data_IF_035585274910
#
_entry.id   IF_035585274910
#
_cell.length_a   1.000
_cell.length_b   1.000
_cell.length_c   1.000
_cell.angle_alpha   90.00
_cell.angle_beta   90.00
_cell.angle_gamma   90.00
#
_symmetry.space_group_name_H-M   'P 1'
#
loop_
_entity.id
_entity.type
_entity.pdbx_description
1 polymer ?
#
# COMPACT_ATOMS: atom_id res chain seq x y z
N UNK A 1 10.00 -4.48 12.42
CA UNK A 1 9.17 -5.84 12.65
C UNK A 1 8.71 -5.88 13.74
N UNK A 2 6.89 -5.74 14.03
CA UNK A 2 6.20 -5.81 14.88
C UNK A 2 6.38 -6.96 15.87
N UNK A 3 6.30 -6.48 16.72
CA UNK A 3 5.92 -7.69 18.14
C UNK A 3 5.17 -8.70 17.64
N UNK A 4 4.01 -8.34 17.31
CA UNK A 4 3.09 -9.97 16.71
C UNK A 4 3.35 -10.17 15.89
N UNK A 5 3.50 -9.98 14.97
CA UNK A 5 4.39 -10.62 13.58
C UNK A 5 5.41 -11.62 13.77
N UNK A 6 6.59 -11.54 14.75
CA UNK A 6 7.19 -12.06 14.83
C UNK A 6 7.03 -13.53 15.80
N UNK A 7 5.65 -13.38 16.45
CA UNK A 7 4.86 -13.95 17.16
C UNK A 7 4.09 -15.63 15.88
N UNK A 8 3.79 -14.50 15.19
CA UNK A 8 2.72 -15.31 14.01
C UNK A 8 3.77 -16.00 13.22
N UNK A 9 4.99 -15.68 13.01
CA UNK A 9 6.07 -16.41 12.41
C UNK A 9 6.72 -17.58 13.30
N UNK A 10 6.83 -17.37 14.72
CA UNK A 10 7.33 -18.49 15.30
C UNK A 10 6.36 -19.55 15.45
N UNK A 11 5.04 -19.45 15.43
CA UNK A 11 3.86 -20.33 15.63
C UNK A 11 3.68 -20.97 14.41
N UNK A 12 3.86 -20.10 13.12
CA UNK A 12 4.29 -21.20 11.75
C UNK A 12 5.58 -21.80 11.88
N UNK A 13 6.54 -21.54 12.20
CA UNK A 13 7.47 -22.75 12.13
C UNK A 13 7.36 -23.61 13.16
N UNK A 14 6.87 -23.42 14.13
CA UNK A 14 6.64 -24.83 15.41
C UNK A 14 5.57 -25.90 14.41
N UNK A 15 4.74 -24.76 13.83
CA UNK A 15 3.34 -25.79 13.21
C UNK A 15 4.38 -26.48 12.29
N UNK A 16 5.51 -26.20 11.41
CA UNK A 16 6.36 -26.86 10.11
C UNK A 16 6.76 -27.64 10.79
N UNK A 17 7.57 -27.54 12.46
CA UNK A 17 7.99 -28.71 12.79
C UNK A 17 7.28 -30.00 13.37
N UNK A 18 6.04 -29.45 13.76
CA UNK A 18 5.29 -30.68 14.17
C UNK A 18 4.39 -31.50 12.93
N UNK A 19 4.56 -30.73 11.65
CA UNK A 19 4.56 -32.28 10.71
C UNK A 19 5.57 -32.45 10.33
N UNK A 20 6.80 -32.54 10.26
CA UNK A 20 8.22 -32.45 9.31
C UNK A 20 8.66 -31.87 8.62
N UNK A 21 7.55 -31.06 8.29
CA UNK A 21 8.06 -29.74 7.02
C UNK A 21 8.57 -28.53 7.17
N UNK A 22 10.03 -28.74 7.67
CA UNK A 22 11.18 -27.77 8.30
C UNK A 22 11.41 -27.03 7.10
N UNK A 23 11.71 -27.43 5.96
CA UNK A 23 11.50 -26.41 4.62
C UNK A 23 11.10 -25.04 4.22
N UNK A 24 10.02 -25.24 5.05
CA UNK A 24 9.21 -24.29 4.45
C UNK A 24 9.49 -22.94 4.71
N UNK A 25 9.04 -22.24 4.07
CA UNK A 25 9.24 -20.54 3.68
C UNK A 25 7.89 -19.54 4.11
N UNK A 26 7.98 -18.86 4.49
CA UNK A 26 6.79 -17.90 4.54
C UNK A 26 7.07 -16.90 3.37
N UNK A 27 5.45 -17.09 3.07
CA UNK A 27 5.53 -16.12 1.65
C UNK A 27 5.40 -15.15 1.99
N UNK A 28 4.15 -14.91 2.17
CA UNK A 28 3.08 -13.58 3.13
C UNK A 28 2.18 -14.02 4.73
N UNK A 29 2.08 -12.90 5.37
CA UNK A 29 1.67 -12.80 6.55
C UNK A 29 0.47 -11.25 6.08
N UNK A 30 -1.13 -12.04 6.49
CA UNK A 30 -1.93 -11.15 6.48
C UNK A 30 -2.58 -10.88 7.80
N UNK A 31 -3.18 -9.65 8.15
CA UNK A 31 -3.75 -9.95 9.45
C UNK A 31 -5.03 -9.21 8.83
N UNK A 32 -6.43 -9.52 9.71
CA UNK A 32 -8.09 -8.46 10.00
C UNK A 32 -7.96 -8.55 11.08
N UNK A 33 -7.78 -7.04 11.76
CA UNK A 33 -8.56 -6.94 13.19
C UNK A 33 -9.90 -6.86 13.38
N UNK A 34 -10.27 -8.19 13.97
CA UNK A 34 -11.46 -7.88 14.03
C UNK A 34 -12.55 -7.05 14.85
N UNK A 35 -13.59 -6.74 15.61
CA UNK A 35 -14.40 -6.19 16.45
C UNK A 35 -14.17 -6.48 17.72
N UNK A 36 -13.41 -7.27 18.02
CA UNK A 36 -13.03 -7.96 19.49
C UNK A 36 -11.39 -7.01 19.26
N UNK A 37 -10.58 -7.45 20.48
CA UNK A 37 -9.03 -6.55 20.93
C UNK A 37 -8.27 -7.25 19.96
N UNK A 38 -8.04 -8.39 19.28
CA UNK A 38 -7.39 -8.77 18.75
C UNK A 38 -7.75 -9.25 16.79
N UNK A 39 -6.59 -9.09 16.30
CA UNK A 39 -6.13 -9.40 14.85
C UNK A 39 -6.19 -11.11 14.55
N UNK A 40 -7.32 -11.41 13.62
CA UNK A 40 -7.07 -12.34 13.50
C UNK A 40 -5.62 -12.91 12.09
N UNK A 41 -4.66 -13.80 11.86
CA UNK A 41 -3.81 -14.18 10.97
C UNK A 41 -3.73 -14.99 10.20
N UNK A 42 -3.25 -14.75 8.95
CA UNK A 42 -3.41 -16.02 7.73
C UNK A 42 -1.93 -15.74 7.11
N UNK A 43 -1.48 -16.93 6.79
CA UNK A 43 -0.15 -16.95 6.70
C UNK A 43 0.04 -17.77 5.53
N UNK A 44 0.48 -17.75 4.32
CA UNK A 44 1.12 -18.62 3.42
C UNK A 44 2.28 -18.94 3.32
N UNK A 45 3.18 -20.33 2.88
CA UNK A 45 4.28 -20.85 2.40
C UNK A 45 4.59 -21.70 2.10
N UNK A 46 5.63 -21.87 0.96
CA UNK A 46 6.23 -22.90 0.23
C UNK A 46 7.08 -23.71 0.68
N UNK A 47 7.15 -24.77 0.45
CA UNK A 47 8.47 -25.81 0.28
C UNK A 47 9.97 -24.95 -0.12
N UNK A 48 11.27 -24.98 -0.02
CA UNK A 48 12.13 -24.52 -0.25
C UNK A 48 12.42 -25.33 -1.38
N UNK A 49 12.11 -27.12 -1.35
CA UNK A 49 12.77 -27.87 -2.31
C UNK A 49 11.52 -28.17 -3.28
N UNK A 50 10.31 -27.95 -3.22
CA UNK A 50 9.55 -27.59 -3.83
C UNK A 50 8.34 -26.59 -3.89
N UNK A 51 8.52 -25.58 -4.54
CA UNK A 51 7.68 -24.28 -4.41
C UNK A 51 6.06 -24.71 -4.40
N UNK A 52 5.70 -25.94 -5.09
CA UNK A 52 4.27 -26.14 -5.56
C UNK A 52 3.82 -26.58 -4.23
N UNK A 53 4.33 -26.96 -2.98
CA UNK A 53 3.92 -27.58 -1.83
C UNK A 53 3.90 -26.59 -0.99
N UNK A 54 2.79 -25.95 -0.95
CA UNK A 54 2.03 -24.80 -0.45
C UNK A 54 1.44 -25.55 0.64
N UNK A 55 1.18 -24.32 2.22
CA UNK A 55 0.67 -24.59 3.08
C UNK A 55 -0.43 -23.61 4.03
N UNK A 56 -1.27 -23.51 4.03
CA UNK A 56 -1.92 -22.15 4.23
C UNK A 56 -1.97 -22.53 6.31
N UNK A 57 -1.79 -21.59 6.84
CA UNK A 57 -1.89 -21.18 8.27
C UNK A 57 -2.93 -20.14 8.57
N UNK A 58 -3.50 -20.32 9.32
CA UNK A 58 -4.64 -19.35 10.15
C UNK A 58 -4.68 -19.86 11.38
N UNK A 59 -4.84 -18.50 12.33
CA UNK A 59 -4.35 -18.36 13.58
C UNK A 59 -6.08 -17.40 14.05
N UNK A 60 -6.91 -17.97 14.97
CA UNK A 60 -7.50 -17.14 15.37
C UNK A 60 -7.82 -17.30 16.78
N UNK A 61 -8.69 -16.00 17.02
CA UNK A 61 -8.52 -15.46 18.42
C UNK A 61 -8.93 -16.32 19.50
N UNK A 62 -8.69 -17.49 19.58
CA UNK A 62 -8.91 -18.39 20.83
C UNK A 62 -7.48 -19.53 20.63
N UNK A 63 -6.97 -18.70 19.96
CA UNK A 63 -5.04 -19.38 19.33
C UNK A 63 -5.39 -20.84 18.90
N UNK A 64 -6.67 -21.48 18.42
CA UNK A 64 -6.66 -22.26 17.40
C UNK A 64 -5.91 -21.95 16.15
N UNK A 65 -4.87 -23.16 15.50
CA UNK A 65 -3.90 -22.99 14.74
C UNK A 65 -4.66 -24.11 13.65
N UNK A 66 -5.15 -23.73 12.57
CA UNK A 66 -5.26 -24.20 11.45
C UNK A 66 -4.22 -24.46 10.78
N UNK A 67 -3.79 -26.04 10.29
CA UNK A 67 -2.99 -26.07 9.36
C UNK A 67 -3.17 -26.67 8.30
N UNK A 68 -3.08 -26.60 6.97
CA UNK A 68 -3.52 -27.02 5.57
C UNK A 68 -3.04 -26.81 4.38
N UNK A 69 -2.80 -28.04 3.90
CA UNK A 69 -2.30 -28.22 2.32
C UNK A 69 -3.19 -27.17 1.67
N UNK A 70 -2.50 -26.40 1.08
CA UNK A 70 -3.20 -25.58 -0.63
C UNK A 70 -2.78 -26.56 -1.91
N UNK A 71 -3.51 -26.94 -2.73
CA UNK A 71 -2.53 -27.76 -3.93
C UNK A 71 -2.66 -26.47 -4.90
N UNK A 72 -1.64 -26.93 -5.36
CA UNK A 72 -0.29 -26.14 -6.49
C UNK A 72 -1.35 -25.68 -7.42
N UNK A 73 -2.29 -26.19 -8.32
CA UNK A 73 -3.63 -26.23 -8.74
C UNK A 73 -4.50 -24.96 -8.88
N UNK A 74 -4.68 -25.36 -7.14
CA UNK A 74 -6.06 -23.91 -7.23
C UNK A 74 -5.02 -22.50 -6.38
N UNK A 75 -3.94 -22.72 -5.82
CA UNK A 75 -3.13 -21.47 -6.01
C UNK A 75 -3.09 -20.13 -7.16
N UNK A 76 -3.15 -19.06 -6.57
CA UNK A 76 -3.22 -18.28 -7.43
C UNK A 76 -3.57 -16.98 -6.81
N UNK A 77 -2.85 -15.88 -7.19
CA UNK A 77 -2.49 -14.75 -6.14
C UNK A 77 -3.92 -13.85 -6.30
N UNK A 78 -4.65 -14.22 -7.08
CA UNK A 78 -6.14 -13.37 -7.28
C UNK A 78 -6.98 -13.84 -6.25
N UNK A 79 -7.19 -15.53 -6.36
CA UNK A 79 -7.72 -16.02 -5.18
C UNK A 79 -7.66 -16.10 -3.62
N UNK A 80 -6.37 -15.88 -3.52
CA UNK A 80 -5.21 -16.20 -1.73
C UNK A 80 -5.18 -14.59 -1.63
N UNK A 81 -4.24 -14.06 -2.42
CA UNK A 81 -3.90 -12.81 -1.94
C UNK A 81 -4.61 -11.51 -2.28
N UNK A 82 -5.67 -11.46 -3.32
CA UNK A 82 -5.74 -10.26 -3.47
C UNK A 82 -7.39 -10.12 -3.06
N UNK A 83 -7.61 -11.47 -3.29
CA UNK A 83 -9.22 -11.94 -2.46
C UNK A 83 -9.02 -11.18 -1.02
N UNK A 84 -8.50 -11.48 -0.18
CA UNK A 84 -8.05 -11.54 1.38
C UNK A 84 -8.01 -10.18 1.33
N UNK A 85 -7.29 -9.88 0.76
CA UNK A 85 -7.01 -7.98 0.40
C UNK A 85 -8.27 -7.15 0.70
N UNK A 86 -9.10 -7.86 -0.65
CA UNK A 86 -10.30 -7.33 -0.90
C UNK A 86 -11.54 -7.66 0.55
N UNK A 87 -11.46 -8.34 1.07
CA UNK A 87 -12.06 -8.48 2.26
C UNK A 87 -11.65 -7.85 3.66
N UNK A 88 -10.24 -7.18 3.35
CA UNK A 88 -10.09 -6.27 4.63
C UNK A 88 -8.90 -6.62 5.28
N UNK A 89 -8.51 -8.00 5.02
CA UNK A 89 -7.12 -7.99 5.58
C UNK A 89 -6.12 -7.20 4.98
N UNK A 90 -5.43 -6.95 6.09
CA UNK A 90 -4.03 -5.39 6.14
C UNK A 90 -2.18 -6.82 5.94
N UNK A 91 -1.19 -6.26 4.90
CA UNK A 91 -0.55 -6.88 4.90
C UNK A 91 0.30 -6.72 6.06
N UNK A 92 0.98 -7.40 6.43
CA UNK A 92 2.14 -7.77 7.86
C UNK A 92 3.48 -8.19 7.14
N UNK A 93 3.69 -8.91 6.42
CA UNK A 93 4.74 -9.27 5.87
C UNK A 93 4.99 -9.89 4.76
N UNK A 94 5.79 -9.39 3.53
CA UNK A 94 6.35 -9.82 2.42
C UNK A 94 7.67 -9.91 2.38
N UNK A 95 8.74 -10.65 2.41
CA UNK A 95 9.73 -10.84 1.59
C UNK A 95 10.07 -9.60 0.41
N UNK A 96 11.06 -8.93 0.26
CA UNK A 96 11.31 -8.68 -1.10
C UNK A 96 11.49 -9.50 -2.74
N UNK A 97 11.99 -10.52 -2.14
CA UNK A 97 11.37 -11.65 -3.43
C UNK A 97 10.16 -12.09 -4.19
N UNK A 98 9.17 -11.98 -2.65
CA UNK A 98 7.96 -12.52 -2.97
C UNK A 98 7.01 -11.29 -3.29
N UNK A 99 7.40 -10.58 -3.39
CA UNK A 99 6.94 -9.09 -4.03
C UNK A 99 7.42 -8.96 -5.65
N UNK A 100 8.31 -9.47 -5.98
CA UNK A 100 8.93 -10.08 -7.29
C UNK A 100 7.91 -10.66 -7.82
N UNK A 101 7.61 -12.10 -7.30
CA UNK A 101 6.60 -13.08 -7.31
C UNK A 101 5.74 -12.50 -7.92
N UNK A 102 4.86 -11.65 -6.62
CA UNK A 102 3.79 -11.39 -7.04
C UNK A 102 3.57 -10.55 -8.27
N UNK A 103 4.64 -9.68 -8.30
CA UNK A 103 4.53 -8.69 -9.51
C UNK A 103 4.77 -9.08 -11.03
N UNK A 104 5.68 -10.70 -11.29
CA UNK A 104 5.16 -11.22 -12.46
C UNK A 104 4.13 -11.48 -12.63
N UNK A 105 3.66 -12.37 -11.40
CA UNK A 105 2.19 -12.76 -11.52
C UNK A 105 0.96 -12.04 -11.94
N UNK A 106 0.70 -10.50 -11.59
CA UNK A 106 0.27 -9.45 -12.05
C UNK A 106 0.38 -8.85 -13.05
N UNK A 107 1.68 -8.98 -13.85
CA UNK A 107 2.61 -7.93 -15.17
C UNK A 107 1.32 -9.26 -15.98
N UNK A 108 1.62 -10.57 -15.90
CA UNK A 108 1.27 -11.91 -17.04
C UNK A 108 -0.63 -11.88 -16.84
N UNK A 109 -1.01 -12.10 -15.51
CA UNK A 109 -2.40 -11.96 -15.71
C UNK A 109 -3.45 -10.75 -15.55
N UNK A 110 -2.85 -9.60 -15.29
CA UNK A 110 -3.76 -8.43 -15.31
C UNK A 110 -4.92 -7.92 -16.03
N UNK A 111 -5.05 -8.89 -17.01
CA UNK A 111 -6.30 -8.22 -17.71
C UNK A 111 -7.57 -9.24 -17.17
N UNK A 112 -7.21 -10.23 -16.53
CA UNK A 112 -8.11 -11.92 -16.04
C UNK A 112 -7.69 -11.51 -14.75
N UNK A 113 -7.57 -10.36 -13.66
CA UNK A 113 -8.03 -10.45 -12.28
C UNK A 113 -8.82 -9.62 -12.51
N UNK A 114 -9.92 -10.02 -10.92
CA UNK A 114 -11.27 -10.72 -11.02
C UNK A 114 -11.27 -9.35 -9.22
N UNK A 115 -10.05 -10.10 -8.81
CA UNK A 115 -9.84 -9.30 -7.06
C UNK A 115 -9.44 -7.54 -7.39
N UNK A 116 -9.81 -6.58 -8.12
CA UNK A 116 -9.11 -5.35 -8.49
C UNK A 116 -9.11 -4.40 -7.43
N UNK A 117 -10.12 -4.14 -5.98
CA UNK A 117 -9.65 -3.57 -5.23
C UNK A 117 -8.88 -3.99 -4.70
N UNK A 118 -8.53 -5.35 -4.50
CA UNK A 118 -7.64 -6.03 -3.87
C UNK A 118 -6.10 -6.20 -4.13
N UNK A 119 -6.23 -5.48 -6.13
CA UNK A 119 -4.63 -5.31 -6.41
C UNK A 119 -4.80 -3.75 -5.83
N UNK A 120 -5.93 -2.94 -6.10
CA UNK A 120 -5.05 -1.31 -5.47
C UNK A 120 -4.93 -1.88 -3.97
N UNK A 121 -5.42 -2.95 -3.09
CA UNK A 121 -4.82 -2.67 -1.80
C UNK A 121 -3.23 -2.96 -1.54
N UNK A 122 -3.02 -4.06 -2.34
CA UNK A 122 -1.90 -4.16 -3.13
C UNK A 122 -0.78 -3.31 -3.35
N UNK A 123 -1.15 -2.72 -4.40
CA UNK A 123 -0.41 -1.67 -4.56
C UNK A 123 -0.13 -0.42 -4.49
N UNK A 124 -1.17 0.11 -3.32
CA UNK A 124 -1.42 1.13 -2.24
C UNK A 124 -0.33 0.36 -1.00
N UNK A 125 -0.30 -0.88 -0.56
CA UNK A 125 1.19 -1.41 -0.02
C UNK A 125 2.42 -1.03 -0.13
N UNK A 126 2.12 -1.63 -1.50
CA UNK A 126 3.79 -1.26 -2.42
C UNK A 126 4.40 -0.08 -2.07
N UNK A 127 3.27 1.00 -2.96
CA UNK A 127 3.62 2.25 -2.70
C UNK A 127 3.98 3.08 -1.04
N UNK A 128 3.38 2.56 -0.25
CA UNK A 128 3.84 3.29 1.63
C UNK A 128 4.75 2.46 2.06
N UNK A 129 4.69 1.46 1.37
CA UNK A 129 5.98 0.31 2.20
C UNK A 129 7.70 0.53 1.47
N UNK A 130 7.52 1.60 0.28
CA UNK A 130 8.45 1.62 -0.91
C UNK A 130 8.76 0.74 -1.46
N UNK A 131 8.14 -0.25 -1.81
CA UNK A 131 8.46 -1.24 -2.79
C UNK A 131 8.15 -0.69 -4.08
N UNK A 132 9.28 0.25 -5.16
CA UNK A 132 9.33 0.36 -6.11
C UNK A 132 10.05 -0.39 -6.83
N UNK A 133 10.18 -0.46 -8.36
CA UNK A 133 10.59 -1.06 -9.54
C UNK A 133 11.90 -1.35 -9.16
N UNK A 134 12.65 0.20 -8.96
CA UNK A 134 14.21 0.38 -8.61
C UNK A 134 14.42 -0.62 -7.40
N UNK A 135 13.48 -0.66 -6.67
CA UNK A 135 14.38 -1.55 -5.08
C UNK A 135 14.03 -3.39 -5.55
N UNK A 136 12.78 -3.70 -6.64
CA UNK A 136 12.28 -4.78 -7.54
C UNK A 136 13.85 -5.30 -7.90
N UNK A 137 14.54 -4.00 -8.91
CA UNK A 137 15.51 -4.27 -9.21
C UNK A 137 16.70 -5.23 -8.81
N UNK A 138 17.05 -4.65 -7.39
CA UNK A 138 18.14 -5.22 -6.43
C UNK A 138 18.09 -6.34 -6.18
N UNK A 139 17.15 -7.18 -6.81
CA UNK A 139 17.54 -8.91 -6.66
C UNK A 139 18.33 -9.38 -8.13
N UNK A 140 18.31 -8.75 -9.12
CA UNK A 140 19.30 -8.44 -10.10
C UNK A 140 18.35 -9.85 -10.85
N UNK A 141 17.05 -9.40 -10.88
CA UNK A 141 16.24 -10.45 -11.83
C UNK A 141 15.68 -9.42 -13.33
N UNK A 142 14.66 -9.73 -13.44
CA UNK A 142 14.31 -9.27 -15.25
C UNK A 142 13.21 -8.04 -14.53
N UNK A 143 13.64 -7.16 -15.20
CA UNK A 143 12.57 -5.85 -14.61
C UNK A 143 11.23 -6.06 -15.26
N UNK A 144 10.68 -5.90 -14.05
CA UNK A 144 9.06 -5.72 -14.12
C UNK A 144 8.35 -4.25 -13.32
N UNK A 145 7.41 -3.69 -13.58
CA UNK A 145 6.79 -2.57 -13.25
C UNK A 145 5.53 -3.02 -13.15
N UNK A 146 4.53 -2.64 -12.57
CA UNK A 146 3.52 -3.05 -11.91
C UNK A 146 2.59 -1.91 -11.64
N UNK A 147 3.41 -0.80 -11.19
CA UNK A 147 3.14 0.19 -10.57
C UNK A 147 2.54 1.41 -11.00
N UNK A 148 2.35 1.38 -12.51
CA UNK A 148 1.38 1.72 -13.50
C UNK A 148 0.32 1.42 -13.54
N UNK A 149 -0.38 0.39 -12.71
CA UNK A 149 -1.44 0.21 -12.81
C UNK A 149 -2.15 0.63 -11.15
N UNK A 150 -1.13 1.52 -10.35
CA UNK A 150 -1.85 1.84 -9.35
C UNK A 150 -2.27 3.35 -9.33
N UNK A 151 -3.46 3.42 -9.32
CA UNK A 151 -4.28 4.74 -9.59
C UNK A 151 -4.72 5.17 -7.67
N UNK A 152 -4.14 6.34 -7.44
CA UNK A 152 -4.59 7.00 -6.46
C UNK A 152 -6.02 7.36 -6.13
N UNK A 153 -6.69 7.15 -5.49
CA UNK A 153 -7.68 7.27 -4.97
C UNK A 153 -8.13 7.78 -3.32
N UNK A 154 -9.05 8.93 -3.12
CA UNK A 154 -9.72 9.23 -1.85
C UNK A 154 -11.35 9.32 -1.63
N UNK A 155 -11.83 8.08 -1.24
CA UNK A 155 -12.80 7.75 -1.34
C UNK A 155 -13.19 7.13 -2.92
N UNK A 156 -14.32 7.36 -3.25
CA UNK A 156 -14.56 6.97 -5.05
C UNK A 156 -14.07 8.26 -5.92
N UNK A 157 -13.08 9.36 -5.47
CA UNK A 157 -12.53 9.83 -6.60
C UNK A 157 -10.64 9.63 -6.67
N UNK A 158 -10.71 9.52 -8.07
CA UNK A 158 -9.04 9.29 -8.84
C UNK A 158 -8.76 10.85 -8.78
N UNK A 159 -7.50 10.18 -7.95
CA UNK A 159 -6.24 11.31 -7.87
C UNK A 159 -5.86 11.48 -9.47
N UNK A 160 -6.26 12.47 -9.95
CA UNK A 160 -5.96 13.31 -11.19
C UNK A 160 -4.33 13.96 -11.41
N UNK A 161 -4.01 14.86 -10.37
CA UNK A 161 -3.01 16.08 -11.06
C UNK A 161 -3.01 15.83 -9.06
N UNK A 162 -1.60 16.32 -9.03
CA UNK A 162 -0.93 17.01 -7.72
C UNK A 162 0.39 17.64 -8.04
N UNK A 163 0.49 18.52 -7.32
CA UNK A 163 1.92 19.84 -6.98
C UNK A 163 1.98 19.88 -5.72
N UNK A 164 3.75 19.26 -5.68
CA UNK A 164 3.90 19.57 -3.90
C UNK A 164 5.01 20.94 -3.76
N UNK A 165 5.07 21.41 -2.89
CA UNK A 165 5.99 22.53 -2.50
C UNK A 165 6.07 22.29 -0.77
N UNK A 166 7.35 21.49 -0.45
CA UNK A 166 8.22 21.66 0.57
C UNK A 166 7.20 20.08 1.00
N UNK A 167 6.53 20.15 2.37
CA UNK A 167 5.95 19.06 3.11
C UNK A 167 4.53 19.13 3.00
N UNK A 168 3.80 20.01 1.60
CA UNK A 168 2.68 20.20 1.81
C UNK A 168 2.14 19.87 0.14
N UNK A 169 1.04 19.45 -0.71
CA UNK A 169 0.98 19.14 -1.74
C UNK A 169 -0.82 19.57 -1.63
N UNK A 170 -0.99 19.65 -3.22
CA UNK A 170 -2.29 19.94 -3.57
C UNK A 170 -2.63 19.00 -4.20
N UNK A 171 -3.87 18.30 -4.18
CA UNK A 171 -4.32 17.05 -5.60
C UNK A 171 -5.91 17.86 -6.20
N UNK A 172 -5.72 16.97 -6.99
CA UNK A 172 -6.99 17.45 -7.91
C UNK A 172 -7.46 16.19 -8.51
N UNK A 173 -8.49 15.77 -8.25
CA UNK A 173 -9.57 14.42 -8.71
C UNK A 173 -10.77 14.99 -9.21
N UNK A 174 -10.93 12.79 -9.78
CA UNK A 174 -12.31 13.10 -10.37
C UNK A 174 -12.85 12.07 -10.26
N UNK A 175 -14.66 11.92 -9.71
CA UNK A 175 -15.31 10.80 -9.96
C UNK A 175 -16.49 11.37 -10.96
N UNK A 176 -16.94 10.75 -12.02
CA UNK A 176 -17.69 10.81 -12.88
C UNK A 176 -19.38 10.38 -12.36
N UNK A 177 -19.01 9.55 -11.41
CA UNK A 177 -20.26 9.58 -10.61
C UNK A 177 -20.84 10.38 -9.62
N UNK A 178 -20.24 11.11 -9.50
CA UNK A 178 -20.68 11.87 -8.55
C UNK A 178 -21.07 13.60 -8.59
N UNK A 179 -22.09 14.29 -7.67
CA UNK A 179 -22.68 15.19 -7.99
C UNK A 179 -22.09 16.02 -8.36
N UNK A 180 -20.95 16.26 -7.69
CA UNK A 180 -19.96 16.99 -8.31
C UNK A 180 -18.64 16.29 -8.54
N UNK A 181 -18.36 16.24 -10.09
CA UNK A 181 -17.62 15.02 -10.77
C UNK A 181 -16.09 15.78 -9.93
N UNK A 182 -15.29 16.63 -9.83
CA UNK A 182 -13.86 17.34 -9.88
C UNK A 182 -14.02 17.90 -8.26
N UNK A 183 -13.11 17.72 -7.48
CA UNK A 183 -12.83 18.11 -6.34
C UNK A 183 -11.23 18.15 -5.98
N UNK A 184 -10.80 19.56 -5.26
CA UNK A 184 -9.32 19.63 -4.80
C UNK A 184 -9.23 19.55 -3.60
N UNK A 185 -8.45 18.89 -3.08
CA UNK A 185 -7.89 18.43 -1.66
C UNK A 185 -6.83 18.83 -1.40
N UNK A 186 -6.43 19.74 -0.43
CA UNK A 186 -4.64 19.94 0.86
C UNK A 186 -4.44 18.32 1.00
N UNK A 187 -3.28 18.31 1.40
CA UNK A 187 -2.96 16.95 1.50
C UNK A 187 -1.06 17.50 1.90
N UNK A 188 0.13 16.17 2.78
CA UNK A 188 1.04 16.24 2.62
C UNK A 188 1.51 15.08 1.13
N UNK A 189 2.86 15.32 0.72
CA UNK A 189 3.61 14.58 -0.37
C UNK A 189 3.24 12.73 0.53
N UNK A 190 3.55 12.73 1.51
CA UNK A 190 3.65 11.30 2.36
C UNK A 190 2.05 11.21 2.96
N UNK A 191 1.09 11.52 2.36
CA UNK A 191 -0.58 11.14 2.92
C UNK A 191 -0.82 10.71 4.41
N UNK A 192 0.65 10.71 5.14
CA UNK A 192 0.02 10.35 6.40
C UNK A 192 -1.05 11.30 6.83
N UNK A 193 -1.05 12.51 6.59
CA UNK A 193 -2.20 13.17 7.73
C UNK A 193 -3.73 13.44 6.88
N UNK A 194 -4.03 12.19 5.94
CA UNK A 194 -5.15 12.45 4.98
C UNK A 194 -5.06 13.39 4.21
N UNK A 195 -6.38 13.63 3.83
CA UNK A 195 -6.57 14.47 2.94
C UNK A 195 -7.50 15.51 3.56
N UNK A 196 -7.16 16.89 3.70
CA UNK A 196 -8.02 18.26 4.13
C UNK A 196 -8.48 19.21 3.45
N UNK A 197 -9.89 19.66 3.71
CA UNK A 197 -10.36 20.95 3.10
C UNK A 197 -10.67 20.50 1.39
N UNK A 198 -11.78 19.48 1.14
CA UNK A 198 -12.03 19.67 -0.28
C UNK A 198 -12.94 20.74 -0.46
N UNK A 199 -12.33 21.01 -2.16
CA UNK A 199 -13.37 22.10 -2.65
C UNK A 199 -13.74 20.89 -3.79
N UNK A 200 -15.30 21.13 -3.73
CA UNK A 200 -16.10 20.45 -4.90
C UNK A 200 -16.68 20.98 -6.07
N UNK A 201 -16.38 20.53 -7.19
CA UNK A 201 -16.58 21.38 -8.29
C UNK A 201 -17.52 20.40 -9.35
N UNK A 202 -18.25 21.01 -10.16
CA UNK A 202 -18.87 19.99 -10.98
C UNK A 202 -18.51 20.03 -12.32
N UNK A 203 -17.81 21.47 -12.82
CA UNK A 203 -17.02 21.22 -13.85
C UNK A 203 -15.36 21.56 -13.98
N UNK A 204 -14.89 20.67 -14.48
CA UNK A 204 -13.47 20.53 -14.68
C UNK A 204 -12.75 22.17 -14.75
N UNK A 205 -12.89 22.88 -15.48
CA UNK A 205 -12.31 24.17 -15.49
C UNK A 205 -12.56 24.93 -13.82
N UNK A 206 -13.55 24.79 -13.39
CA UNK A 206 -13.79 25.41 -12.07
C UNK A 206 -12.69 24.70 -10.96
N UNK A 207 -12.38 23.04 -10.94
CA UNK A 207 -11.80 22.75 -10.14
C UNK A 207 -10.00 23.25 -10.80
N UNK A 208 -9.72 23.17 -11.84
CA UNK A 208 -8.72 23.36 -11.61
C UNK A 208 -8.13 24.59 -12.01
N UNK A 209 -8.92 25.81 -12.19
CA UNK A 209 -8.85 27.31 -11.23
C UNK A 209 -8.64 27.24 -9.93
N UNK A 210 -9.76 26.82 -9.22
CA UNK A 210 -9.42 26.60 -7.83
C UNK A 210 -7.72 25.95 -7.52
N UNK A 211 -7.89 24.57 -8.14
CA UNK A 211 -6.59 23.76 -7.70
C UNK A 211 -5.06 24.73 -8.42
N UNK A 212 -4.84 25.48 -9.09
CA UNK A 212 -4.08 26.54 -9.65
C UNK A 212 -3.98 27.74 -8.52
N UNK A 213 -4.82 28.10 -8.03
CA UNK A 213 -4.83 29.09 -6.80
C UNK A 213 -4.44 28.71 -5.68
N UNK A 214 -5.14 27.35 -5.43
CA UNK A 214 -4.10 26.70 -3.92
C UNK A 214 -2.85 26.17 -4.34
N UNK A 215 -2.45 26.14 -5.75
CA UNK A 215 -0.77 25.68 -5.58
C UNK A 215 0.07 27.03 -5.44
N UNK A 216 -0.45 28.13 -6.02
CA UNK A 216 0.16 29.36 -6.15
C UNK A 216 0.25 29.76 -4.32
N UNK A 217 -0.43 29.53 -3.95
CA UNK A 217 -1.13 30.03 -2.50
C UNK A 217 -0.10 29.21 -1.22
N UNK A 218 0.02 28.10 -1.82
CA UNK A 218 0.94 27.16 -0.94
C UNK A 218 2.14 27.21 -1.18
N UNK A 219 2.40 27.79 -2.64
CA UNK A 219 4.13 28.17 -3.23
C UNK A 219 4.54 29.53 -2.35
N UNK A 220 3.89 30.58 -2.33
CA UNK A 220 3.60 31.86 -1.49
C UNK A 220 3.97 31.87 0.32
N UNK A 221 3.21 30.77 0.68
CA UNK A 221 3.44 30.32 1.94
C UNK A 221 4.59 29.98 2.22
N UNK A 222 5.22 28.85 1.08
CA UNK A 222 6.57 28.61 1.42
C UNK A 222 7.69 29.17 1.40
N UNK A 223 7.89 30.01 0.44
CA UNK A 223 8.51 30.74 0.01
C UNK A 223 8.79 32.02 1.28
N UNK A 224 7.80 32.49 1.87
CA UNK A 224 7.42 33.61 2.88
C UNK A 224 8.44 32.65 3.95
N UNK A 225 7.53 31.56 4.74
CA UNK A 225 8.81 30.65 5.66
C UNK A 225 10.36 30.50 5.19
N UNK A 226 10.35 30.31 3.85
CA UNK A 226 11.81 30.38 3.79
C UNK A 226 12.59 31.81 4.15
N UNK A 227 12.15 32.39 3.61
CA UNK A 227 12.36 34.24 3.30
C UNK A 227 12.72 34.63 4.52
N UNK A 228 11.54 34.17 6.12
CA UNK A 228 11.94 34.46 7.43
C UNK A 228 12.70 33.79 8.40
N UNK A 229 13.24 32.51 7.48
CA UNK A 229 14.70 31.75 7.91
C UNK A 229 15.61 32.24 7.72
N UNK A 230 15.79 32.78 6.25
CA UNK A 230 16.81 33.33 6.02
C UNK A 230 17.12 34.67 6.43
N UNK A 231 16.43 35.58 6.41
CA UNK A 231 16.70 36.67 6.74
C UNK A 231 17.61 37.46 7.74
N UNK A 232 18.49 37.80 7.54
CA UNK A 232 19.64 38.31 8.44
C UNK A 232 18.95 38.75 9.93
N UNK A 233 19.40 38.35 10.83
CA UNK A 233 19.18 38.57 12.03
C UNK A 233 19.97 39.67 12.34
N UNK A 234 19.81 41.36 11.95
CA UNK A 234 20.54 42.38 12.19
C UNK A 234 20.23 42.83 13.63
N UNK A 235 21.06 41.96 14.67
CA UNK A 235 21.45 43.35 15.74
C UNK A 235 22.20 44.44 15.38
N UNK A 236 21.68 44.99 14.56
CA UNK A 236 23.03 46.26 14.71
C UNK A 236 22.69 46.72 15.85
N UNK A 237 24.26 46.77 16.32
CA UNK A 237 24.55 47.57 17.66
C UNK A 237 24.81 48.72 16.91
N UNK A 238 23.62 49.68 17.38
CA UNK A 238 23.75 51.21 17.13
C UNK A 238 25.22 51.79 18.00
N UNK A 239 26.10 51.51 17.50
CA UNK A 239 26.87 52.86 17.92
C UNK A 239 26.60 54.35 18.14
#
# INVERSE_FOLDING_TARGET
MNNQVKKVIDIARQSFHEHDEKDMKINYILSKKGDTLSPFYLCIASSKLDPDEIRCITLSEDKNVAYQNVPDWDFNIDDYLLSDLEDGYQIEYIPLEEHYNIWCAVKEWKDDIQHQDGLYSYLDHCKKSGITPEVISLLGLENVDIMNLYQERNGNYKIIGETKVGDKSVVIAHNPKAPSPFVTWRTTPSRIKGFDIGHYHSRFKDAYEDYKKRCNEMMEDHLNIQYRKIKPKNKEHVR
#
